data_IF_076342311321
#
_entry.id   IF_076342311321
#
_cell.length_a   1.000
_cell.length_b   1.000
_cell.length_c   1.000
_cell.angle_alpha   90.00
_cell.angle_beta   90.00
_cell.angle_gamma   90.00
#
_symmetry.space_group_name_H-M   'P 1'
#
loop_
_entity.id
_entity.type
_entity.pdbx_description
1 polymer ?
#
# COMPACT_ATOMS: atom_id res chain seq x y z
N UNK A 1 -33.58 -40.41 -51.79
CA UNK A 1 -32.87 -40.07 -50.98
C UNK A 1 -33.00 -38.98 -50.05
N UNK A 2 -32.84 -39.48 -48.61
CA UNK A 2 -32.60 -38.63 -47.55
C UNK A 2 -31.24 -37.74 -47.27
N UNK A 3 -31.60 -36.70 -47.43
CA UNK A 3 -30.65 -35.49 -46.80
C UNK A 3 -30.91 -35.40 -45.24
N UNK A 4 -29.65 -36.29 -44.32
CA UNK A 4 -29.73 -35.78 -43.07
C UNK A 4 -28.81 -34.69 -42.44
N UNK A 5 -29.04 -33.52 -42.14
CA UNK A 5 -28.34 -32.21 -41.98
C UNK A 5 -27.62 -32.92 -40.74
N UNK A 6 -25.93 -32.84 -40.41
CA UNK A 6 -25.58 -32.76 -38.60
C UNK A 6 -25.70 -31.05 -38.09
N UNK A 7 -26.51 -31.16 -36.86
CA UNK A 7 -26.63 -30.10 -35.99
C UNK A 7 -25.21 -29.80 -35.35
N UNK A 8 -24.39 -28.65 -35.64
CA UNK A 8 -22.89 -28.55 -35.21
C UNK A 8 -24.18 -27.62 -33.74
N UNK A 9 -23.20 -28.38 -32.28
CA UNK A 9 -23.78 -27.69 -30.80
C UNK A 9 -22.32 -26.69 -31.02
N UNK A 10 -22.33 -25.29 -31.26
CA UNK A 10 -21.55 -24.32 -30.62
C UNK A 10 -22.24 -24.16 -29.24
N UNK A 11 -20.98 -24.92 -28.32
CA UNK A 11 -20.87 -24.60 -26.82
C UNK A 11 -20.17 -22.92 -26.81
N UNK A 12 -21.16 -22.08 -26.18
CA UNK A 12 -20.71 -20.84 -25.82
C UNK A 12 -20.37 -20.92 -24.77
N UNK A 13 -18.47 -20.75 -24.86
CA UNK A 13 -18.16 -20.50 -23.58
C UNK A 13 -18.35 -19.21 -22.81
N UNK A 14 -19.08 -19.51 -21.70
CA UNK A 14 -19.14 -17.86 -21.01
C UNK A 14 -17.83 -17.60 -20.43
N UNK A 15 -17.17 -16.16 -20.99
CA UNK A 15 -16.50 -15.52 -19.85
C UNK A 15 -16.79 -15.26 -18.68
N UNK A 16 -16.07 -16.05 -17.77
CA UNK A 16 -15.96 -15.57 -16.23
C UNK A 16 -15.83 -13.85 -16.19
N UNK A 17 -17.16 -13.41 -16.09
CA UNK A 17 -16.62 -11.70 -15.09
C UNK A 17 -16.09 -12.10 -14.16
N UNK A 18 -14.64 -11.70 -14.77
CA UNK A 18 -14.26 -11.70 -13.31
C UNK A 18 -14.56 -10.56 -12.30
N UNK A 19 -15.05 -10.86 -10.81
CA UNK A 19 -15.39 -9.96 -9.65
C UNK A 19 -14.54 -8.59 -9.76
N UNK A 20 -15.35 -7.93 -10.08
CA UNK A 20 -14.64 -6.51 -9.66
C UNK A 20 -14.79 -6.13 -8.38
N UNK A 21 -13.37 -6.54 -7.83
CA UNK A 21 -13.44 -5.85 -6.47
C UNK A 21 -13.40 -4.67 -6.36
N UNK A 22 -14.24 -4.07 -5.38
CA UNK A 22 -15.27 -2.71 -5.29
C UNK A 22 -14.19 -1.93 -5.11
N UNK A 23 -13.82 -0.90 -5.94
CA UNK A 23 -12.76 0.06 -5.58
C UNK A 23 -13.24 0.96 -4.68
N UNK A 24 -13.01 0.97 -3.45
CA UNK A 24 -13.26 1.96 -2.13
C UNK A 24 -12.89 3.31 -2.40
N UNK A 25 -14.08 3.88 -2.65
CA UNK A 25 -13.66 5.33 -3.50
C UNK A 25 -12.72 6.17 -2.35
N UNK A 26 -12.52 5.80 -1.46
CA UNK A 26 -11.55 6.31 -0.07
C UNK A 26 -10.67 5.96 -0.11
N UNK A 27 -10.30 4.92 -0.38
CA UNK A 27 -8.52 4.52 -0.28
C UNK A 27 -7.78 4.38 -1.27
N UNK A 28 -6.64 4.60 -1.39
CA UNK A 28 -5.43 5.05 -2.10
C UNK A 28 -5.35 3.80 -3.19
N UNK A 29 -5.29 3.10 -2.82
CA UNK A 29 -4.61 1.72 -3.23
C UNK A 29 -5.77 0.66 -3.38
N UNK A 30 -6.12 -0.06 -4.47
CA UNK A 30 -6.67 -1.14 -4.86
C UNK A 30 -6.23 -2.62 -4.22
N UNK A 31 -6.85 -3.44 -3.32
CA UNK A 31 -6.58 -4.73 -3.10
C UNK A 31 -5.80 -5.71 -3.83
N UNK A 32 -5.66 -5.53 -5.14
CA UNK A 32 -5.50 -6.35 -6.09
C UNK A 32 -4.18 -5.64 -6.40
N UNK A 33 -3.75 -4.55 -6.70
CA UNK A 33 -2.32 -3.49 -6.72
C UNK A 33 -1.21 -4.37 -5.47
N UNK A 34 -1.68 -3.97 -4.00
CA UNK A 34 -1.28 -4.30 -3.31
C UNK A 34 -1.14 -5.94 -2.71
N UNK A 35 -1.71 -6.58 -3.31
CA UNK A 35 -1.69 -8.30 -3.42
C UNK A 35 -0.54 -8.39 -4.36
N UNK A 36 -0.56 -7.83 -5.56
CA UNK A 36 0.61 -8.23 -7.08
C UNK A 36 2.05 -7.79 -6.11
N UNK A 37 1.77 -6.36 -5.28
CA UNK A 37 2.78 -5.64 -5.14
C UNK A 37 3.64 -6.49 -3.89
N UNK A 38 2.99 -6.96 -2.86
CA UNK A 38 3.21 -7.76 -1.72
C UNK A 38 3.46 -9.17 -1.64
N UNK A 39 3.04 -9.73 -2.55
CA UNK A 39 3.01 -11.24 -2.59
C UNK A 39 2.12 -11.46 -1.81
N UNK A 40 1.19 -11.55 -1.33
CA UNK A 40 0.10 -11.91 -0.53
C UNK A 40 -1.41 -11.06 -0.22
N UNK A 41 -2.03 -11.92 -0.44
CA UNK A 41 -3.51 -11.69 -0.64
C UNK A 41 -3.96 -10.76 0.42
N UNK A 42 -4.14 -9.42 -0.02
CA UNK A 42 -4.84 -8.22 0.59
C UNK A 42 -6.24 -7.93 0.54
N UNK A 43 -7.26 -7.23 1.38
CA UNK A 43 -8.69 -7.36 1.77
C UNK A 43 -8.35 -5.73 1.09
N UNK A 44 -9.81 -5.17 1.06
CA UNK A 44 -9.59 -4.01 0.43
C UNK A 44 -9.73 -2.78 1.53
N UNK A 45 -9.44 -1.59 1.13
CA UNK A 45 -8.95 -0.86 2.05
C UNK A 45 -10.08 -0.16 3.35
N UNK A 46 -9.69 -0.20 3.87
CA UNK A 46 -11.48 0.41 5.00
C UNK A 46 -10.50 1.95 5.76
N UNK A 47 -11.22 2.88 4.72
CA UNK A 47 -10.74 4.46 5.69
C UNK A 47 -10.93 4.61 6.93
N UNK A 48 -9.93 5.33 7.74
CA UNK A 48 -9.69 5.69 9.40
C UNK A 48 -8.88 7.33 9.34
N UNK A 49 -9.18 7.53 10.45
CA UNK A 49 -8.39 8.63 10.79
C UNK A 49 -7.31 8.54 10.81
N UNK A 50 -6.37 9.59 9.76
CA UNK A 50 -5.34 9.42 10.01
C UNK A 50 -4.69 11.06 10.54
N UNK A 51 -3.10 10.84 10.76
CA UNK A 51 -3.14 12.32 11.58
C UNK A 51 -2.49 13.49 10.49
N UNK A 52 -2.44 12.84 9.09
CA UNK A 52 -2.01 14.04 8.35
C UNK A 52 -3.83 14.25 7.48
N UNK A 53 -4.22 13.17 7.22
CA UNK A 53 -5.89 13.53 6.56
C UNK A 53 -6.80 12.62 6.52
N UNK A 54 -5.54 11.67 5.39
CA UNK A 54 -6.07 10.28 5.05
C UNK A 54 -5.94 9.39 5.29
N UNK A 55 -6.54 8.39 6.63
CA UNK A 55 -5.80 7.19 6.56
C UNK A 55 -6.69 6.00 5.81
N UNK A 56 -5.79 4.90 5.67
CA UNK A 56 -6.51 3.40 5.29
C UNK A 56 -5.50 2.50 5.67
N UNK A 57 -6.39 1.50 6.35
CA UNK A 57 -5.36 0.23 6.46
C UNK A 57 -5.90 -0.77 5.66
N UNK A 58 -5.08 -1.54 5.21
CA UNK A 58 -5.41 -2.60 4.54
C UNK A 58 -4.71 -3.84 5.50
N UNK A 59 -5.84 -5.28 5.27
CA UNK A 59 -5.17 -5.99 6.07
C UNK A 59 -5.42 -7.55 5.19
N UNK A 60 -4.11 -8.18 5.61
CA UNK A 60 -3.83 -9.24 4.57
C UNK A 60 -5.51 -10.68 5.07
N UNK A 61 -5.10 -11.67 4.38
CA UNK A 61 -6.26 -12.63 3.97
C UNK A 61 -6.21 -13.23 5.40
N UNK A 62 -4.94 -13.54 6.04
CA UNK A 62 -4.60 -14.27 6.93
C UNK A 62 -4.71 -13.26 8.75
N UNK A 63 -4.70 -12.08 8.02
CA UNK A 63 -5.08 -11.01 9.11
C UNK A 63 -3.36 -10.95 9.82
N UNK A 64 -2.73 -11.61 9.40
CA UNK A 64 -1.34 -11.26 10.08
C UNK A 64 -0.31 -9.73 9.89
N UNK A 65 -0.74 -9.42 8.81
CA UNK A 65 -0.22 -8.73 8.24
C UNK A 65 -1.16 -6.89 7.70
N UNK A 66 -0.71 -5.97 8.69
CA UNK A 66 -1.34 -4.68 7.89
C UNK A 66 -0.84 -3.34 7.50
N UNK A 67 -1.36 -3.27 6.26
CA UNK A 67 -0.43 -1.79 5.29
C UNK A 67 -1.71 -1.06 5.95
N UNK A 68 -0.98 0.17 6.70
CA UNK A 68 -1.49 1.70 6.68
C UNK A 68 -0.59 2.42 6.21
N UNK A 69 -1.71 3.44 5.77
CA UNK A 69 -1.41 4.69 4.53
C UNK A 69 -1.76 5.94 5.57
N UNK A 70 -0.95 7.18 5.77
CA UNK A 70 -1.22 7.80 6.14
C UNK A 70 -0.97 9.53 5.50
N UNK A 71 -2.01 10.12 4.61
CA UNK A 71 -1.62 10.71 4.12
C UNK A 71 -2.11 12.27 3.92
N UNK A 72 -1.52 13.53 3.55
CA UNK A 72 -2.86 14.63 3.66
C UNK A 72 -1.49 15.85 3.79
N UNK A 73 -1.63 17.31 3.60
CA UNK A 73 -1.12 18.57 3.30
C UNK A 73 -0.14 18.49 4.70
N UNK A 74 0.86 18.49 4.49
CA UNK A 74 2.46 18.77 5.16
C UNK A 74 2.37 20.13 6.06
N UNK A 75 1.88 19.45 7.42
CA UNK A 75 1.59 20.48 8.45
C UNK A 75 3.11 21.22 9.05
N UNK A 76 3.81 20.66 8.77
CA UNK A 76 4.98 21.39 9.29
C UNK A 76 5.70 22.11 7.86
N UNK A 77 6.58 23.43 8.07
CA UNK A 77 7.66 23.61 7.01
C UNK A 77 8.59 23.05 6.07
N UNK A 78 8.73 21.58 6.44
CA UNK A 78 9.16 20.61 5.48
C UNK A 78 8.88 19.17 6.46
N UNK A 79 9.06 18.21 5.17
CA UNK A 79 8.82 17.13 5.59
C UNK A 79 9.41 16.69 6.80
N UNK A 80 10.99 16.93 6.69
CA UNK A 80 12.00 16.88 7.61
C UNK A 80 11.91 17.42 9.21
N UNK A 81 11.15 18.11 8.82
CA UNK A 81 10.80 18.99 10.07
C UNK A 81 9.08 18.30 10.86
N UNK A 82 8.38 17.86 9.89
CA UNK A 82 7.41 16.63 10.57
C UNK A 82 7.64 15.34 11.06
N UNK A 83 8.56 15.15 10.55
CA UNK A 83 9.31 13.45 10.73
C UNK A 83 9.83 13.92 12.01
N UNK A 84 11.04 14.62 12.77
CA UNK A 84 11.27 14.70 13.87
C UNK A 84 10.15 15.05 14.92
N UNK A 85 9.20 16.07 14.83
CA UNK A 85 8.26 16.18 15.34
C UNK A 85 7.51 15.17 16.24
N UNK A 86 7.59 13.97 14.89
CA UNK A 86 6.41 13.37 15.14
C UNK A 86 6.84 11.97 15.27
N UNK A 87 8.01 11.71 15.82
CA UNK A 87 9.02 10.64 16.22
C UNK A 87 9.32 10.96 16.96
N UNK A 88 9.94 9.61 17.71
CA UNK A 88 10.50 10.06 19.14
C UNK A 88 11.96 9.88 19.34
N UNK A 89 12.51 10.97 19.97
CA UNK A 89 13.89 11.20 20.21
C UNK A 89 14.41 9.74 19.63
N UNK A 90 15.85 9.74 18.88
CA UNK A 90 16.18 8.66 18.28
C UNK A 90 16.17 8.28 17.58
N UNK A 91 14.68 8.42 16.55
CA UNK A 91 14.49 7.59 15.85
C UNK A 91 15.48 8.61 14.31
N UNK A 92 15.90 7.35 13.29
CA UNK A 92 16.75 7.60 12.56
C UNK A 92 15.71 7.48 11.07
N UNK A 93 16.33 8.44 10.16
CA UNK A 93 15.50 8.98 9.16
C UNK A 93 16.69 7.98 7.85
N UNK A 94 16.54 6.80 7.24
CA UNK A 94 17.86 6.68 6.69
C UNK A 94 17.23 7.24 4.96
N UNK A 95 17.69 7.88 4.49
CA UNK A 95 17.26 8.06 3.00
C UNK A 95 17.36 7.15 1.58
N UNK A 96 16.49 7.08 1.41
CA UNK A 96 16.43 6.03 0.06
C UNK A 96 16.55 7.03 -1.16
N UNK A 97 17.97 5.94 -1.59
CA UNK A 97 19.25 6.87 -2.93
C UNK A 97 17.76 6.92 -3.92
N UNK A 98 18.58 8.10 -4.20
CA UNK A 98 17.76 8.85 -5.94
C UNK A 98 15.97 8.27 -5.64
N UNK A 99 15.72 8.53 -4.94
CA UNK A 99 13.82 8.57 -4.88
C UNK A 99 13.68 10.18 -5.09
N UNK A 100 12.40 10.26 -6.17
CA UNK A 100 12.17 12.13 -6.67
C UNK A 100 11.46 12.28 -5.48
N UNK A 101 10.75 11.83 -4.46
CA UNK A 101 9.84 12.04 -3.22
C UNK A 101 10.66 12.55 -1.90
N UNK A 102 12.18 12.27 -2.57
CA UNK A 102 12.85 12.24 -1.01
C UNK A 102 12.53 11.11 -0.07
N UNK A 103 11.94 10.71 -0.60
CA UNK A 103 11.28 9.14 0.54
C UNK A 103 12.81 8.55 1.57
N UNK A 104 12.35 8.53 2.61
CA UNK A 104 13.11 8.24 3.79
C UNK A 104 12.12 6.78 4.58
N UNK A 105 13.37 6.23 5.42
CA UNK A 105 12.75 5.19 6.44
C UNK A 105 12.36 5.49 7.46
N UNK A 106 11.69 4.92 8.23
CA UNK A 106 11.84 5.45 9.75
C UNK A 106 12.39 4.71 10.43
N UNK A 107 13.27 4.58 11.21
CA UNK A 107 13.84 3.09 12.05
C UNK A 107 13.51 4.01 13.25
N UNK A 108 12.69 3.58 13.76
CA UNK A 108 12.32 4.08 15.90
C UNK A 108 13.04 3.34 16.40
N UNK A 109 13.75 3.60 17.90
CA UNK A 109 14.03 2.92 18.69
C UNK A 109 12.99 2.12 19.35
N UNK A 110 11.78 2.44 19.53
CA UNK A 110 11.04 1.63 20.10
C UNK A 110 9.70 0.47 19.62
N UNK A 111 10.18 0.55 18.10
CA UNK A 111 9.59 -0.49 17.29
C UNK A 111 10.09 -0.41 15.78
N UNK A 112 9.90 -1.63 15.12
CA UNK A 112 10.70 -2.16 13.59
C UNK A 112 9.64 -2.40 13.06
N UNK A 113 8.82 -1.69 13.16
CA UNK A 113 7.46 -1.76 11.65
C UNK A 113 8.26 -1.06 10.21
N UNK A 114 8.05 -1.65 9.48
CA UNK A 114 8.56 -1.21 8.01
C UNK A 114 8.10 0.14 7.63
N UNK A 115 8.54 1.57 8.16
CA UNK A 115 7.83 2.61 7.55
C UNK A 115 8.33 3.38 6.99
N UNK A 116 7.89 4.15 6.03
CA UNK A 116 8.31 4.71 4.63
C UNK A 116 7.27 6.11 4.61
N UNK A 117 8.20 7.15 4.89
CA UNK A 117 7.46 8.74 4.94
C UNK A 117 8.40 9.49 3.46
N UNK A 118 7.53 9.66 2.54
CA UNK A 118 8.35 10.99 1.29
C UNK A 118 7.04 11.96 1.66
N UNK A 119 7.57 12.94 0.40
CA UNK A 119 6.79 14.01 -0.20
C UNK A 119 6.75 14.08 -1.20
N UNK A 120 5.72 14.42 -1.44
CA UNK A 120 5.01 14.49 -3.10
C UNK A 120 4.34 15.53 -3.47
N UNK A 121 4.05 16.41 -4.11
CA UNK A 121 3.01 17.65 -4.24
C UNK A 121 2.68 18.30 -3.55
N UNK A 122 3.81 18.88 -2.37
CA UNK A 122 3.23 19.16 -0.82
C UNK A 122 2.49 18.48 -0.22
N UNK A 123 2.12 17.37 -0.18
CA UNK A 123 1.35 16.07 0.51
C UNK A 123 2.56 15.56 1.44
N UNK A 124 2.20 14.77 2.48
CA UNK A 124 3.22 14.45 2.99
C UNK A 124 2.46 12.68 3.23
N UNK A 125 2.94 11.76 3.09
CA UNK A 125 2.62 10.58 3.27
C UNK A 125 3.88 9.35 3.65
N UNK A 126 2.89 8.98 4.65
CA UNK A 126 3.51 7.99 5.51
C UNK A 126 3.17 6.59 5.44
N UNK A 127 3.69 5.10 5.07
CA UNK A 127 3.22 3.83 4.95
C UNK A 127 3.86 3.02 6.08
N UNK A 128 3.11 2.36 6.57
CA UNK A 128 3.98 1.31 7.58
C UNK A 128 3.10 0.12 7.72
N UNK A 129 4.18 -0.93 7.68
CA UNK A 129 3.65 -2.75 7.55
C UNK A 129 3.64 -2.87 9.13
N UNK A 130 2.55 -3.12 9.41
CA UNK A 130 2.39 -3.94 10.95
C UNK A 130 2.57 -5.28 11.03
N UNK A 131 3.02 -5.92 12.11
CA UNK A 131 3.02 -7.84 11.85
C UNK A 131 4.24 -8.26 11.33
N UNK A 132 4.92 -6.94 10.19
CA UNK A 132 6.28 -7.80 10.26
C UNK A 132 7.69 -7.88 11.27
N UNK A 133 8.06 -8.84 10.88
CA UNK A 133 9.21 -9.34 11.88
C UNK A 133 10.88 -8.38 12.03
N UNK A 134 11.60 -7.71 12.52
CA UNK A 134 12.66 -7.65 12.19
C UNK A 134 13.79 -8.33 11.64
N UNK A 135 13.39 -9.94 11.28
CA UNK A 135 13.97 -10.00 10.47
C UNK A 135 13.90 -10.17 8.86
N UNK A 136 12.27 -9.49 8.49
CA UNK A 136 11.74 -9.21 7.12
C UNK A 136 11.99 -8.21 6.88
N UNK A 137 12.35 -6.80 7.57
CA UNK A 137 11.95 -5.74 7.66
C UNK A 137 12.80 -4.93 6.43
N UNK A 138 13.74 -5.39 6.11
CA UNK A 138 14.43 -5.14 4.59
C UNK A 138 13.34 -5.71 3.39
N UNK A 139 12.96 -6.71 3.37
CA UNK A 139 12.07 -7.38 2.41
C UNK A 139 11.27 -6.07 2.13
N UNK A 140 10.54 -5.93 3.78
CA UNK A 140 9.03 -5.27 3.38
C UNK A 140 9.52 -3.23 2.63
N UNK A 141 10.61 -3.00 3.15
CA UNK A 141 11.58 -1.72 2.99
C UNK A 141 11.50 -2.00 1.22
N UNK A 142 12.00 -3.41 0.84
CA UNK A 142 11.99 -3.04 -0.33
C UNK A 142 10.57 -3.19 -1.73
N UNK A 143 9.75 -3.82 -0.61
CA UNK A 143 7.90 -3.42 -1.21
C UNK A 143 7.62 -2.09 -1.31
N UNK A 144 8.04 -1.41 0.03
CA UNK A 144 7.35 0.22 0.25
C UNK A 144 8.09 0.38 -0.68
N UNK A 145 9.24 0.69 -0.72
CA UNK A 145 9.88 1.86 -1.84
C UNK A 145 9.51 1.40 -3.33
N UNK A 146 9.10 0.15 -3.86
CA UNK A 146 8.57 -0.42 -5.20
C UNK A 146 7.03 0.37 -5.28
N UNK A 147 6.06 0.57 -4.41
CA UNK A 147 4.89 0.51 -4.48
C UNK A 147 4.48 2.03 -4.94
N UNK A 148 3.47 1.76 -5.80
CA UNK A 148 3.04 3.07 -6.27
C UNK A 148 2.74 4.35 -5.77
N UNK A 149 3.67 5.81 -5.68
CA UNK A 149 3.38 6.52 -4.81
C UNK A 149 1.92 7.26 -5.23
N UNK A 150 1.65 7.86 -4.13
CA UNK A 150 -0.07 8.48 -3.80
C UNK A 150 0.62 10.29 -3.73
N UNK A 151 -0.21 10.81 -3.87
CA UNK A 151 -0.21 12.31 -3.58
C UNK A 151 -0.33 12.71 -1.78
#
# INVERSE_FOLDING_TARGET
MRLVLPAILLAVVAPSAGAQTAKNADCYFEAELLSAQFGIAMKAGVPEKGFLAHGCQYVSANGKIKFLVDAGPNPAPSADAWRKMANPPGTKFPIVPNDPDKAVRIDSPNGVYPTLSYERGGWLVVTRILGATTADAETWYGKLIKLKRIP
#
